data_IF_753494267781
#
_entry.id   IF_753494267781
#
_cell.length_a   1.000
_cell.length_b   1.000
_cell.length_c   1.000
_cell.angle_alpha   90.00
_cell.angle_beta   90.00
_cell.angle_gamma   90.00
#
_symmetry.space_group_name_H-M   'P 1'
#
loop_
_entity.id
_entity.type
_entity.pdbx_description
1 polymer ?
#
# COMPACT_ATOMS: atom_id res chain seq x y z
N UNK A 1 -18.69 -40.88 -14.74
CA UNK A 1 -18.44 -40.08 -13.52
C UNK A 1 -17.66 -38.53 -14.63
N UNK A 2 -18.53 -37.83 -14.28
CA UNK A 2 -18.51 -36.38 -15.14
C UNK A 2 -17.96 -35.65 -14.49
N UNK A 3 -16.37 -35.30 -14.50
CA UNK A 3 -15.57 -34.30 -14.44
C UNK A 3 -15.94 -32.86 -14.24
N UNK A 4 -16.37 -32.34 -13.34
CA UNK A 4 -17.33 -31.69 -13.03
C UNK A 4 -15.69 -30.12 -13.50
N UNK A 5 -15.81 -29.46 -14.64
CA UNK A 5 -15.09 -28.40 -14.94
C UNK A 5 -15.59 -27.35 -14.23
N UNK A 6 -14.20 -27.17 -12.92
CA UNK A 6 -14.82 -25.91 -12.41
C UNK A 6 -14.51 -24.70 -13.23
N UNK A 7 -15.74 -23.64 -13.78
CA UNK A 7 -15.22 -22.90 -14.71
C UNK A 7 -14.41 -21.93 -13.53
N UNK A 8 -13.60 -21.55 -14.17
CA UNK A 8 -12.69 -20.65 -13.25
C UNK A 8 -12.59 -19.18 -13.70
N UNK A 9 -13.86 -18.60 -12.50
CA UNK A 9 -14.35 -17.49 -12.86
C UNK A 9 -12.84 -16.65 -13.26
N UNK A 10 -13.41 -15.82 -13.81
CA UNK A 10 -12.52 -14.81 -14.46
C UNK A 10 -12.23 -13.70 -13.26
N UNK A 11 -10.85 -13.51 -12.49
CA UNK A 11 -10.67 -12.59 -11.72
C UNK A 11 -11.19 -11.11 -11.78
N UNK A 12 -11.73 -10.57 -10.38
CA UNK A 12 -12.57 -9.23 -10.52
C UNK A 12 -11.33 -8.27 -10.18
N UNK A 13 -11.31 -7.18 -11.09
CA UNK A 13 -10.17 -6.18 -10.64
C UNK A 13 -11.66 -4.80 -11.06
N UNK A 14 -12.24 -4.11 -9.77
CA UNK A 14 -13.01 -3.25 -10.31
C UNK A 14 -12.45 -2.37 -9.29
N UNK A 15 -12.36 -0.95 -10.24
CA UNK A 15 -11.41 0.03 -9.96
C UNK A 15 -12.71 1.51 -10.03
N UNK A 16 -12.99 1.88 -9.01
CA UNK A 16 -13.99 3.57 -8.98
C UNK A 16 -13.65 4.57 -8.12
N UNK A 17 -13.82 5.57 -8.66
CA UNK A 17 -13.33 6.91 -7.90
C UNK A 17 -14.68 8.10 -7.62
N UNK A 18 -14.65 8.60 -6.13
CA UNK A 18 -15.47 9.80 -6.23
C UNK A 18 -14.48 11.01 -5.82
N UNK A 19 -14.85 12.08 -6.56
CA UNK A 19 -14.33 13.13 -6.30
C UNK A 19 -14.49 13.93 -4.69
N UNK A 20 -13.94 14.20 -3.93
CA UNK A 20 -13.77 15.35 -2.80
C UNK A 20 -13.62 16.38 -3.29
N UNK A 21 -13.49 17.45 -2.17
CA UNK A 21 -13.51 18.71 -2.33
C UNK A 21 -11.45 18.85 -2.79
N UNK A 22 -10.80 18.37 -1.95
CA UNK A 22 -9.39 18.62 -2.01
C UNK A 22 -8.65 16.83 -1.83
N UNK A 23 -9.31 16.10 -2.21
CA UNK A 23 -8.82 14.50 -2.45
C UNK A 23 -10.31 13.65 -2.86
N UNK A 24 -9.77 12.55 -3.36
CA UNK A 24 -10.60 11.61 -4.49
C UNK A 24 -10.73 10.20 -3.48
N UNK A 25 -11.59 9.67 -3.82
CA UNK A 25 -12.07 8.58 -2.32
C UNK A 25 -11.65 7.13 -3.92
N UNK A 26 -10.71 6.33 -3.88
CA UNK A 26 -10.58 5.51 -4.37
C UNK A 26 -11.06 4.58 -4.10
N UNK A 27 -11.87 3.38 -4.84
CA UNK A 27 -12.03 1.99 -4.56
C UNK A 27 -11.38 1.23 -5.29
N UNK A 28 -10.62 -0.27 -4.61
CA UNK A 28 -10.43 -1.07 -5.29
C UNK A 28 -10.76 -2.24 -4.62
N UNK A 29 -11.94 -2.96 -5.95
CA UNK A 29 -12.56 -4.63 -5.65
C UNK A 29 -11.89 -5.47 -5.89
N UNK A 30 -11.19 -6.48 -5.58
CA UNK A 30 -10.68 -7.95 -5.53
C UNK A 30 -11.27 -9.12 -5.13
N UNK A 31 -11.31 -9.86 -6.51
CA UNK A 31 -11.91 -11.19 -6.25
C UNK A 31 -11.70 -11.83 -4.64
N UNK A 32 -10.41 -11.83 -4.51
CA UNK A 32 -9.50 -12.56 -2.95
C UNK A 32 -8.42 -12.00 -2.89
N UNK A 33 -8.22 -11.69 -1.42
CA UNK A 33 -7.11 -10.91 -1.10
C UNK A 33 -5.85 -11.70 -1.59
N UNK A 34 -4.62 -10.69 -1.18
CA UNK A 34 -3.12 -11.17 -1.68
C UNK A 34 -2.62 -10.54 -0.92
N UNK A 35 -1.36 -10.84 -0.51
CA UNK A 35 -0.35 -10.10 0.17
C UNK A 35 -0.14 -8.76 -0.98
N UNK A 36 0.24 -7.97 -0.16
CA UNK A 36 0.90 -6.69 -1.06
C UNK A 36 -0.06 -5.94 -2.20
N UNK A 37 -1.24 -5.69 -1.89
CA UNK A 37 -2.13 -5.21 -2.34
C UNK A 37 -1.79 -3.23 -2.35
N UNK A 38 -1.26 -3.49 -0.98
CA UNK A 38 -1.24 -1.45 -0.67
C UNK A 38 0.21 -1.54 -1.34
N UNK A 39 0.87 -2.34 -1.54
CA UNK A 39 2.83 -1.78 -2.17
C UNK A 39 2.34 -1.87 -3.86
N UNK A 40 1.43 -2.81 -4.23
CA UNK A 40 1.24 -2.86 -5.86
C UNK A 40 0.11 -1.26 -5.91
N UNK A 41 -0.40 -1.04 -5.24
CA UNK A 41 -1.14 0.32 -5.37
C UNK A 41 -0.29 1.89 -5.28
N UNK A 42 0.60 1.51 -4.15
CA UNK A 42 0.91 2.97 -3.76
C UNK A 42 2.12 3.02 -5.07
N UNK A 43 2.71 1.44 -5.48
CA UNK A 43 3.93 1.69 -7.10
C UNK A 43 2.76 2.38 -8.10
N UNK A 44 1.55 2.18 -8.57
CA UNK A 44 0.52 2.99 -9.36
C UNK A 44 0.40 4.64 -9.20
N UNK A 45 -0.59 4.35 -8.01
CA UNK A 45 -0.10 5.83 -7.71
C UNK A 45 1.22 6.63 -7.90
N UNK A 46 1.90 5.90 -7.52
CA UNK A 46 3.10 7.18 -7.10
C UNK A 46 3.60 7.69 -8.69
N UNK A 47 3.72 6.07 -9.44
CA UNK A 47 3.99 6.43 -10.89
C UNK A 47 3.28 7.64 -11.36
N UNK A 48 2.03 7.89 -11.55
CA UNK A 48 0.68 8.48 -11.96
C UNK A 48 0.83 10.15 -11.03
N UNK A 49 2.22 10.39 -9.99
CA UNK A 49 1.44 11.51 -9.19
C UNK A 49 0.38 11.37 -8.00
N UNK A 50 -0.20 10.55 -7.54
CA UNK A 50 -1.06 10.73 -6.54
C UNK A 50 -0.19 9.75 -5.42
N UNK A 51 -1.03 10.72 -4.23
CA UNK A 51 -0.28 10.55 -2.74
C UNK A 51 -2.01 9.29 -2.43
N UNK A 52 -1.32 8.70 -1.50
CA UNK A 52 -2.58 7.98 -0.59
C UNK A 52 -2.60 8.81 1.24
N UNK A 53 -3.50 9.48 1.67
CA UNK A 53 -3.61 9.99 2.44
C UNK A 53 -4.37 9.13 3.79
N UNK A 54 -5.34 7.96 3.35
CA UNK A 54 -5.88 7.37 4.20
C UNK A 54 -6.03 5.84 2.96
N UNK A 55 -5.46 4.43 3.66
CA UNK A 55 -6.03 3.31 3.51
C UNK A 55 -6.63 2.82 4.54
N UNK A 56 -7.95 2.31 3.87
CA UNK A 56 -8.29 0.85 4.89
C UNK A 56 -8.64 0.19 4.02
N UNK A 57 -7.84 -1.80 4.47
CA UNK A 57 -8.25 -2.90 3.78
C UNK A 57 -9.46 -3.40 4.62
N UNK A 58 -10.40 -3.87 3.33
CA UNK A 58 -11.83 -4.34 4.26
C UNK A 58 -11.75 -5.60 3.25
N UNK A 59 -11.18 -7.07 3.96
CA UNK A 59 -11.85 -8.44 3.38
C UNK A 59 -12.27 -8.76 4.26
N UNK A 60 -13.20 -8.86 3.24
CA UNK A 60 -15.02 -9.98 4.14
C UNK A 60 -14.18 -11.06 4.10
N UNK A 61 -15.38 -12.02 5.18
CA UNK A 61 -14.86 -13.38 5.60
C UNK A 61 -15.13 -14.69 4.45
N UNK A 62 -15.35 -14.25 2.84
CA UNK A 62 -15.46 -14.79 1.52
C UNK A 62 -14.36 -14.73 1.28
N UNK A 63 -13.29 -14.07 1.80
CA UNK A 63 -12.41 -13.36 0.53
C UNK A 63 -11.93 -12.30 -0.08
N UNK A 64 -13.36 -11.46 -0.59
CA UNK A 64 -13.24 -10.37 -1.37
C UNK A 64 -12.78 -9.45 -0.54
N UNK A 65 -11.62 -8.33 -0.83
CA UNK A 65 -11.53 -7.17 -1.04
C UNK A 65 -12.33 -6.59 -1.57
N UNK A 66 -12.18 -5.18 -0.16
CA UNK A 66 -13.08 -4.02 -0.89
C UNK A 66 -11.81 -2.66 -0.24
N UNK A 67 -10.78 -2.80 -0.25
CA UNK A 67 -9.88 -1.50 -0.04
C UNK A 67 -10.39 -0.07 -0.14
N UNK A 68 -10.39 1.07 0.78
CA UNK A 68 -10.62 2.43 0.50
C UNK A 68 -9.42 2.55 0.95
N UNK A 69 -9.23 4.37 0.09
CA UNK A 69 -8.36 4.84 -0.61
C UNK A 69 -8.45 5.75 -0.89
N UNK A 70 -7.96 6.89 0.41
CA UNK A 70 -8.44 8.32 0.02
C UNK A 70 -6.83 9.18 -0.27
N UNK A 71 -6.91 9.42 -1.55
CA UNK A 71 -5.79 9.77 -2.24
C UNK A 71 -5.66 11.47 -2.79
N UNK A 72 -4.78 11.96 -3.11
CA UNK A 72 -4.30 13.30 -3.12
C UNK A 72 -3.59 13.15 -4.71
N UNK A 73 -4.04 14.27 -5.80
CA UNK A 73 -2.74 14.66 -6.72
C UNK A 73 -1.98 15.49 -6.04
N UNK A 74 -0.46 15.16 -6.78
CA UNK A 74 0.72 16.26 -5.97
C UNK A 74 0.70 17.32 -7.08
N UNK A 75 0.06 18.17 -8.09
CA UNK A 75 -0.05 18.85 -8.87
C UNK A 75 -1.57 19.35 -9.16
N UNK A 76 -2.63 18.97 -8.08
CA UNK A 76 -3.96 19.30 -7.98
C UNK A 76 -4.65 18.92 -9.03
N UNK A 77 -4.41 18.00 -9.85
CA UNK A 77 -5.03 17.57 -11.04
C UNK A 77 -5.86 16.73 -10.58
N UNK A 78 -7.53 16.91 -11.34
CA UNK A 78 -8.65 15.81 -11.35
C UNK A 78 -8.06 14.17 -11.65
N UNK A 79 -8.43 13.15 -11.14
CA UNK A 79 -8.46 11.78 -11.73
C UNK A 79 -9.86 12.09 -12.47
N UNK A 80 -9.21 12.07 -14.15
CA UNK A 80 -10.53 11.64 -14.93
C UNK A 80 -10.24 10.05 -15.57
N UNK A 81 -11.52 9.91 -16.15
CA UNK A 81 -11.76 8.37 -16.48
C UNK A 81 -10.46 8.30 -17.18
N UNK A 82 -9.66 8.82 -18.09
CA UNK A 82 -8.71 8.46 -19.01
C UNK A 82 -7.92 7.70 -18.07
N UNK A 83 -7.37 9.01 -17.20
CA UNK A 83 -6.22 7.96 -15.94
C UNK A 83 -6.94 7.01 -15.01
N UNK A 84 -8.31 6.90 -14.77
CA UNK A 84 -8.49 6.21 -14.06
C UNK A 84 -8.26 4.88 -14.97
N UNK A 85 -8.54 4.19 -16.16
CA UNK A 85 -8.29 3.73 -17.00
C UNK A 85 -6.79 2.85 -17.55
N UNK A 86 -6.25 3.98 -17.17
CA UNK A 86 -4.45 3.55 -17.17
C UNK A 86 -4.03 3.41 -16.04
N UNK A 87 -4.52 3.47 -14.73
CA UNK A 87 -4.60 3.03 -13.19
C UNK A 87 -5.21 1.59 -13.08
N UNK A 88 -6.45 1.00 -14.19
CA UNK A 88 -6.88 0.28 -13.67
C UNK A 88 -6.15 -1.03 -14.78
N UNK A 89 -5.51 -0.73 -15.91
CA UNK A 89 -4.60 -1.30 -17.05
C UNK A 89 -3.89 -1.77 -16.24
N UNK A 90 -2.66 -0.55 -15.69
CA UNK A 90 -1.52 -0.77 -14.67
C UNK A 90 -1.48 -1.98 -13.29
N UNK A 91 -2.36 -1.71 -12.57
CA UNK A 91 -3.13 -3.00 -11.47
C UNK A 91 -3.21 -4.00 -12.64
N UNK A 92 -4.22 -4.31 -13.13
CA UNK A 92 -4.05 -5.28 -13.75
C UNK A 92 -3.12 -5.96 -13.99
N UNK A 93 -2.15 -5.38 -14.89
CA UNK A 93 -1.10 -6.15 -15.12
C UNK A 93 -0.20 -6.58 -13.96
N UNK A 94 -0.09 -6.09 -12.67
CA UNK A 94 0.27 -6.42 -11.73
C UNK A 94 0.08 -7.56 -10.53
N UNK A 95 -1.47 -7.55 -10.67
CA UNK A 95 -2.44 -8.56 -10.26
C UNK A 95 -2.80 -9.76 -11.04
N UNK A 96 -2.76 -10.01 -12.26
CA UNK A 96 -3.06 -10.73 -13.16
C UNK A 96 -2.33 -11.24 -14.04
N UNK A 97 -1.40 -10.49 -14.60
CA UNK A 97 -0.58 -10.70 -15.67
C UNK A 97 0.82 -11.41 -15.48
N UNK A 98 1.40 -11.26 -14.32
CA UNK A 98 2.41 -11.56 -13.16
C UNK A 98 3.62 -10.66 -13.33
N UNK A 99 3.27 -9.48 -13.84
CA UNK A 99 4.16 -8.71 -13.93
C UNK A 99 4.68 -7.90 -12.41
N UNK A 100 5.67 -8.13 -12.03
CA UNK A 100 6.74 -7.88 -11.20
C UNK A 100 6.45 -5.90 -10.72
N UNK A 101 5.77 -5.60 -9.67
CA UNK A 101 5.98 -3.95 -9.20
C UNK A 101 7.71 -3.38 -9.62
N UNK A 102 8.99 -4.42 -9.62
CA UNK A 102 9.88 -4.16 -10.20
C UNK A 102 10.06 -3.56 -11.52
N UNK A 103 9.44 -4.84 -12.11
CA UNK A 103 9.53 -5.05 -13.79
C UNK A 103 8.37 -3.27 -14.69
N UNK A 104 7.41 -3.09 -13.62
CA UNK A 104 6.05 -2.03 -14.00
C UNK A 104 7.24 -0.41 -13.86
N UNK A 105 8.09 -0.47 -12.83
CA UNK A 105 8.73 0.63 -12.34
C UNK A 105 9.96 0.65 -13.80
N UNK A 106 10.52 -0.42 -13.75
CA UNK A 106 11.64 -0.31 -14.94
C UNK A 106 11.16 0.35 -16.11
N UNK A 107 9.76 0.02 -16.78
CA UNK A 107 9.11 0.26 -17.73
C UNK A 107 9.01 1.72 -17.58
N UNK A 108 8.05 2.48 -16.89
CA UNK A 108 7.34 3.36 -16.66
C UNK A 108 8.04 4.70 -15.52
N UNK A 109 9.47 4.11 -14.82
CA UNK A 109 10.40 4.94 -14.47
C UNK A 109 10.55 6.00 -15.25
N UNK A 110 10.48 7.17 -14.74
CA UNK A 110 11.36 8.05 -15.19
C UNK A 110 12.42 8.43 -13.86
N UNK A 111 14.04 8.40 -14.53
CA UNK A 111 14.95 8.32 -14.17
C UNK A 111 14.71 9.12 -12.88
N UNK A 112 13.94 10.35 -12.44
CA UNK A 112 13.63 10.86 -11.37
C UNK A 112 13.43 10.46 -10.07
N UNK A 113 12.48 8.86 -10.56
CA UNK A 113 11.91 8.30 -9.36
C UNK A 113 12.63 7.31 -8.97
N UNK A 114 14.07 7.05 -9.19
CA UNK A 114 14.84 6.72 -8.30
C UNK A 114 15.14 7.66 -6.85
N UNK A 115 14.10 7.04 -5.76
CA UNK A 115 14.02 7.91 -4.75
C UNK A 115 15.48 7.42 -4.20
N UNK A 116 16.00 8.46 -3.81
CA UNK A 116 17.39 8.50 -2.95
C UNK A 116 17.30 8.55 -1.78
N UNK A 117 17.75 7.56 -1.08
CA UNK A 117 18.26 7.26 0.16
C UNK A 117 18.73 8.20 0.11
N UNK A 118 18.22 9.26 1.12
CA UNK A 118 18.25 10.36 1.87
C UNK A 118 17.45 10.14 3.31
N UNK A 119 18.62 9.33 4.38
CA UNK A 119 18.15 8.83 5.39
C UNK A 119 18.29 10.09 6.23
N UNK A 120 17.20 10.50 7.30
CA UNK A 120 16.25 11.55 8.17
C UNK A 120 16.74 10.74 9.61
N UNK A 121 18.29 11.92 9.75
CA UNK A 121 18.35 11.71 11.04
C UNK A 121 17.52 11.99 12.25
N UNK A 122 16.42 12.85 12.21
CA UNK A 122 15.27 12.78 12.97
C UNK A 122 14.04 11.86 13.00
N UNK A 123 14.65 11.04 12.03
CA UNK A 123 13.48 9.68 12.03
C UNK A 123 12.88 8.63 13.15
N UNK A 124 12.15 8.73 13.74
CA UNK A 124 11.35 7.72 14.52
C UNK A 124 10.63 7.08 14.65
N UNK A 125 10.79 5.64 14.54
CA UNK A 125 10.00 4.29 14.54
C UNK A 125 9.44 4.15 15.77
N UNK A 126 8.42 3.80 15.87
CA UNK A 126 7.61 3.53 17.39
C UNK A 126 6.49 2.07 16.78
N UNK A 127 7.14 1.23 17.82
CA UNK A 127 6.04 0.23 17.28
C UNK A 127 6.00 -0.98 18.54
N UNK A 128 4.34 -1.49 18.78
CA UNK A 128 3.96 -1.80 19.88
C UNK A 128 2.82 -2.21 19.45
N UNK A 129 2.56 -3.70 20.65
CA UNK A 129 1.15 -4.29 20.80
C UNK A 129 0.41 -3.58 21.50
N UNK A 130 -0.90 -3.09 21.45
CA UNK A 130 -2.18 -2.89 22.47
C UNK A 130 -2.70 -4.03 23.04
N UNK A 131 -2.83 -3.87 24.20
CA UNK A 131 -3.27 -4.95 24.90
C UNK A 131 -4.53 -5.27 24.10
N UNK A 132 -5.40 -4.28 23.87
CA UNK A 132 -6.96 -4.30 23.78
C UNK A 132 -7.39 -4.51 22.24
N UNK A 133 -6.02 -4.94 21.07
CA UNK A 133 -6.26 -5.58 19.80
C UNK A 133 -5.72 -6.50 19.69
N UNK A 134 -5.62 -6.77 18.22
CA UNK A 134 -5.41 -8.36 17.27
C UNK A 134 -4.33 -7.69 16.94
N UNK A 135 -3.73 -6.21 16.23
CA UNK A 135 -2.75 -5.82 15.38
C UNK A 135 -1.50 -5.33 16.44
N UNK A 136 -0.59 -4.91 15.41
CA UNK A 136 0.35 -4.21 15.95
C UNK A 136 -0.07 -2.66 15.86
N UNK A 137 0.54 -1.61 16.04
CA UNK A 137 0.93 -0.61 15.96
C UNK A 137 2.39 -0.07 15.41
N UNK A 138 2.54 0.75 14.38
CA UNK A 138 3.34 1.02 13.78
C UNK A 138 3.53 2.55 13.15
N UNK A 139 4.00 3.37 14.25
CA UNK A 139 4.34 4.99 14.14
C UNK A 139 5.27 5.37 13.69
N UNK A 140 5.30 6.03 12.25
CA UNK A 140 6.53 6.69 12.09
C UNK A 140 6.70 8.17 11.92
N UNK A 141 7.41 8.71 12.67
CA UNK A 141 7.70 10.45 12.28
C UNK A 141 8.90 10.32 11.27
N UNK A 142 8.80 11.35 10.20
CA UNK A 142 10.51 11.38 9.47
C UNK A 142 9.87 13.38 8.48
N UNK A 143 10.51 13.22 7.46
CA UNK A 143 10.59 14.23 7.12
C UNK A 143 9.97 13.88 5.68
N UNK A 144 8.86 14.61 5.14
CA UNK A 144 8.32 14.45 4.09
C UNK A 144 9.13 13.92 2.68
N UNK A 145 8.92 12.79 2.17
CA UNK A 145 9.91 12.72 1.20
C UNK A 145 9.24 12.09 -0.34
N UNK A 146 9.30 12.13 -1.22
CA UNK A 146 8.62 11.52 -2.61
C UNK A 146 9.27 10.07 -2.37
N UNK A 147 7.70 8.89 -2.35
CA UNK A 147 7.67 7.98 -2.39
C UNK A 147 8.36 6.86 -1.18
N UNK A 148 8.32 7.65 -0.13
CA UNK A 148 8.49 6.81 1.09
C UNK A 148 7.60 5.93 1.71
N UNK A 149 6.13 6.25 1.25
CA UNK A 149 4.61 5.42 1.53
C UNK A 149 5.33 4.28 0.56
N UNK A 150 5.87 4.46 -0.42
CA UNK A 150 5.68 2.86 -1.62
C UNK A 150 6.95 1.89 -1.13
N UNK A 151 8.52 2.57 -0.40
CA UNK A 151 9.27 2.12 -0.03
C UNK A 151 9.35 1.15 1.80
N UNK A 152 8.07 1.83 2.42
CA UNK A 152 7.58 1.23 3.64
C UNK A 152 6.71 0.14 3.00
N UNK A 153 5.80 0.29 2.13
CA UNK A 153 4.94 -0.88 1.95
C UNK A 153 5.75 -2.33 1.25
N UNK A 154 6.89 -1.49 0.18
CA UNK A 154 7.52 -2.65 -0.35
C UNK A 154 8.53 -3.21 1.14
N UNK A 155 9.19 -2.62 2.32
CA UNK A 155 9.74 -3.37 2.97
C UNK A 155 8.76 -4.22 3.91
N UNK A 156 7.32 -3.80 4.27
CA UNK A 156 6.09 -4.46 4.67
C UNK A 156 6.09 -5.74 4.34
N UNK A 157 5.74 -5.71 2.77
CA UNK A 157 5.50 -6.96 1.85
C UNK A 157 6.39 -7.79 1.65
N UNK A 158 7.81 -7.83 2.13
CA UNK A 158 9.06 -8.52 1.90
C UNK A 158 9.03 -8.78 3.22
N UNK A 159 8.87 -8.67 4.26
CA UNK A 159 8.50 -9.19 6.05
C UNK A 159 7.46 -10.16 5.83
N UNK A 160 6.14 -10.43 5.03
CA UNK A 160 5.13 -10.93 5.37
C UNK A 160 3.76 -10.34 5.95
N UNK A 161 4.53 -8.64 6.28
CA UNK A 161 3.51 -8.12 6.69
C UNK A 161 2.16 -7.55 6.25
N UNK A 162 1.16 -7.44 6.86
CA UNK A 162 -0.24 -7.18 6.14
C UNK A 162 -0.06 -5.63 6.68
N UNK A 163 -1.26 -4.55 5.93
CA UNK A 163 -1.71 -3.44 6.34
C UNK A 163 -3.08 -3.28 6.84
N UNK A 164 -4.03 -3.82 8.08
CA UNK A 164 -5.21 -3.39 8.02
C UNK A 164 -5.17 -1.91 7.56
N UNK A 165 -4.73 -0.96 8.33
CA UNK A 165 -4.89 0.35 7.59
C UNK A 165 -3.97 1.54 7.90
N UNK A 166 -3.79 2.62 7.16
CA UNK A 166 -2.33 3.35 6.87
C UNK A 166 -3.39 4.95 6.97
N UNK A 167 -2.72 5.81 8.21
CA UNK A 167 -3.25 6.96 8.18
C UNK A 167 -1.96 7.90 7.60
N UNK A 168 -1.74 8.78 6.90
CA UNK A 168 -0.55 9.73 6.09
C UNK A 168 -1.50 11.06 7.26
N UNK A 169 -0.10 11.79 8.38
CA UNK A 169 -0.57 13.03 8.51
C UNK A 169 1.05 13.48 8.33
N UNK A 170 0.98 14.74 7.88
CA UNK A 170 1.67 16.24 7.75
C UNK A 170 1.44 16.84 8.27
N UNK A 171 2.30 17.33 8.97
CA UNK A 171 2.70 18.64 10.14
C UNK A 171 4.18 19.17 9.82
N UNK A 172 4.41 20.73 9.35
CA UNK A 172 5.51 21.19 9.73
C UNK A 172 6.71 20.81 8.82
N UNK A 173 6.24 20.20 7.37
CA UNK A 173 6.99 19.60 6.59
C UNK A 173 7.58 17.84 6.87
N UNK A 174 6.92 17.34 8.10
CA UNK A 174 7.37 16.13 8.24
C UNK A 174 6.19 15.34 8.36
N UNK A 175 6.20 13.87 7.92
CA UNK A 175 5.23 13.15 8.23
C UNK A 175 5.10 12.69 9.53
N UNK A 176 3.52 11.97 10.21
CA UNK A 176 3.03 11.48 10.73
C UNK A 176 2.49 10.21 10.80
N UNK A 177 3.14 9.59 10.23
CA UNK A 177 1.96 8.30 10.07
C UNK A 177 2.24 7.30 10.71
N UNK A 178 0.96 6.64 10.72
CA UNK A 178 0.53 5.09 11.35
C UNK A 178 0.25 4.38 10.95
N UNK A 179 0.58 3.04 10.99
CA UNK A 179 0.00 1.84 10.24
C UNK A 179 -0.36 1.02 11.54
N UNK A 180 -1.51 0.11 10.99
CA UNK A 180 -2.35 -1.26 11.81
C UNK A 180 -1.94 -2.83 10.96
N UNK A 181 -0.63 -3.08 11.66
CA UNK A 181 -0.01 -4.10 11.04
C UNK A 181 -0.94 -5.67 11.88
N UNK A 182 -0.41 -6.43 10.95
CA UNK A 182 -0.89 -8.33 11.20
C UNK A 182 0.00 -8.90 10.16
N UNK A 183 0.49 -10.50 11.13
CA UNK A 183 1.33 -10.80 10.20
C UNK A 183 0.17 -11.27 9.27
N UNK A 184 0.82 -11.49 7.42
CA UNK A 184 0.30 -11.83 6.08
C UNK A 184 -0.64 -13.74 6.67
N UNK A 185 0.54 -14.18 7.43
CA UNK A 185 -0.08 -15.71 7.35
C UNK A 185 -1.09 -16.07 8.50
N UNK A 186 -1.20 -15.59 9.51
CA UNK A 186 -1.82 -15.82 10.97
C UNK A 186 -2.69 -15.10 11.08
N UNK A 187 -2.54 -13.69 10.50
CA UNK A 187 -3.48 -12.89 10.68
C UNK A 187 -3.54 -12.16 12.48
N UNK A 188 -1.96 -12.64 13.08
CA UNK A 188 -1.67 -11.96 14.63
C UNK A 188 -0.85 -10.70 14.30
N UNK A 189 -0.64 -10.36 15.70
CA UNK A 189 0.09 -9.38 16.03
C UNK A 189 1.72 -9.54 15.18
N UNK A 190 2.44 -8.67 15.22
CA UNK A 190 4.11 -8.97 14.80
C UNK A 190 4.50 -9.35 16.13
N UNK A 191 5.43 -10.34 15.99
CA UNK A 191 6.31 -11.16 16.92
C UNK A 191 7.10 -9.97 17.84
N UNK A 192 7.04 -9.72 19.16
CA UNK A 192 7.88 -8.34 19.31
C UNK A 192 9.54 -8.85 19.28
N UNK A 193 9.45 -9.58 19.40
CA UNK A 193 11.23 -10.40 19.53
C UNK A 193 11.67 -10.43 18.53
N UNK A 194 11.05 -10.99 17.58
CA UNK A 194 11.72 -11.64 16.57
C UNK A 194 11.55 -10.85 14.73
N UNK A 195 10.25 -10.22 15.13
CA UNK A 195 9.57 -9.33 13.86
C UNK A 195 9.90 -8.01 13.76
N UNK A 196 9.88 -7.04 15.23
CA UNK A 196 10.24 -5.97 15.34
C UNK A 196 11.70 -5.08 14.94
N UNK A 197 12.86 -6.24 15.35
CA UNK A 197 14.20 -5.69 15.33
C UNK A 197 14.03 -6.19 13.21
N UNK A 198 13.59 -6.79 13.22
CA UNK A 198 13.34 -7.45 11.50
C UNK A 198 13.05 -5.69 10.68
N UNK A 199 12.43 -5.58 11.30
CA UNK A 199 11.55 -4.72 10.85
C UNK A 199 11.84 -3.00 10.60
N UNK A 200 12.69 -3.01 12.15
CA UNK A 200 13.44 -1.82 12.41
C UNK A 200 14.73 -1.53 10.97
N UNK A 201 15.39 -3.12 11.26
CA UNK A 201 16.72 -2.60 10.52
C UNK A 201 16.10 -2.48 9.17
N UNK A 202 15.18 -3.22 8.12
CA UNK A 202 14.77 -2.77 7.26
C UNK A 202 14.17 -1.58 6.70
N UNK A 203 13.19 -1.01 7.63
CA UNK A 203 13.67 0.71 7.88
C UNK A 203 14.69 1.55 7.52
N UNK A 204 15.34 1.16 8.55
CA UNK A 204 16.46 2.30 8.76
C UNK A 204 17.48 2.27 7.66
N UNK A 205 17.54 1.36 6.49
CA UNK A 205 17.78 1.11 5.46
C UNK A 205 17.79 2.83 4.38
N UNK A 206 16.83 3.16 4.76
CA UNK A 206 16.59 4.65 4.09
C UNK A 206 15.25 5.31 5.02
N UNK A 207 15.25 5.67 6.00
CA UNK A 207 14.94 6.23 6.96
C UNK A 207 16.22 6.62 7.40
#
# INVERSE_FOLDING_TARGET
MAQVIQEVKKPILHISCVPRKDTTLLKISLSQDDLGILYRVTSVLFHHRWDILEAVAETASDGHVQDLFVIQSWDGKEMTESLLSQIRTDLYSLFYEGKSVAMYLRENAKEEILVRKIGDSEASLKLYNPISSDFTVMDLRMKDTPGILFQITEALYHLGIDIISFTANSFDGKIRDSFLLRTSLTGDKLDEKLMFPMLRAKLESFL
#
